data_IF_205374354110
#
_entry.id   IF_205374354110
#
_cell.length_a   1.000
_cell.length_b   1.000
_cell.length_c   1.000
_cell.angle_alpha   90.00
_cell.angle_beta   90.00
_cell.angle_gamma   90.00
#
_symmetry.space_group_name_H-M   'P 1'
#
loop_
_entity.id
_entity.type
_entity.pdbx_description
1 polymer ?
#
# COMPACT_ATOMS: atom_id res chain seq x y z
N UNK A 1 -13.55 -10.20 4.05
CA UNK A 1 -13.43 -8.84 3.87
C UNK A 1 -13.90 -8.07 3.89
N UNK A 2 -13.64 -6.71 4.81
CA UNK A 2 -14.52 -5.36 4.66
C UNK A 2 -13.72 -4.47 3.95
N UNK A 3 -14.51 -4.24 3.47
CA UNK A 3 -13.21 -2.85 2.51
C UNK A 3 -14.08 -1.48 3.42
N UNK A 4 -12.91 -0.38 3.73
CA UNK A 4 -13.31 0.68 4.59
C UNK A 4 -14.33 1.67 3.63
N UNK A 5 -14.72 2.14 4.25
CA UNK A 5 -15.63 3.62 3.31
C UNK A 5 -14.67 4.54 2.65
N UNK A 6 -13.56 4.85 2.23
CA UNK A 6 -12.50 5.76 2.19
C UNK A 6 -11.08 4.80 2.05
N UNK A 7 -10.55 5.04 0.96
CA UNK A 7 -9.15 4.13 0.89
C UNK A 7 -8.25 5.09 -0.19
N UNK A 8 -7.18 5.14 0.23
CA UNK A 8 -6.51 5.57 -1.07
C UNK A 8 -5.41 4.70 -1.91
N UNK A 9 -5.21 4.58 -3.12
CA UNK A 9 -4.57 3.67 -3.61
C UNK A 9 -3.32 3.92 -3.31
N UNK A 10 -2.42 2.89 -2.97
CA UNK A 10 -1.01 3.07 -2.97
C UNK A 10 0.04 2.30 -3.84
N UNK A 11 -0.04 2.84 -5.11
CA UNK A 11 0.38 2.38 -6.04
C UNK A 11 1.93 2.81 -5.76
N UNK A 12 2.70 1.52 -6.45
CA UNK A 12 4.41 1.36 -6.21
C UNK A 12 4.59 0.66 -7.09
N UNK A 13 5.22 1.24 -8.34
CA UNK A 13 5.80 0.88 -9.35
C UNK A 13 7.18 -0.80 -8.73
N UNK A 14 7.85 0.00 -7.81
CA UNK A 14 9.43 -0.59 -7.89
C UNK A 14 9.18 -1.47 -6.65
N UNK A 15 8.39 -1.60 -5.50
CA UNK A 15 8.28 -2.01 -4.39
C UNK A 15 9.45 -1.13 -3.52
N UNK A 16 9.26 -0.48 -3.24
CA UNK A 16 10.05 0.04 -2.36
C UNK A 16 9.57 1.39 -1.45
N UNK A 17 8.59 1.81 -1.83
CA UNK A 17 7.78 2.99 -1.04
C UNK A 17 6.52 2.90 0.09
N UNK A 18 6.51 1.33 -0.02
CA UNK A 18 5.22 0.90 0.85
C UNK A 18 4.81 1.27 2.00
N UNK A 19 5.99 1.66 3.08
CA UNK A 19 6.73 1.83 4.34
C UNK A 19 6.14 3.68 4.33
N UNK A 20 7.08 4.14 3.17
CA UNK A 20 6.40 5.57 3.34
C UNK A 20 4.96 6.00 3.12
N UNK A 21 4.53 5.13 2.28
CA UNK A 21 2.92 5.04 1.75
C UNK A 21 2.00 5.14 3.16
N UNK A 22 1.90 3.54 4.00
CA UNK A 22 1.53 3.81 5.01
C UNK A 22 1.64 4.42 5.99
N UNK A 23 2.87 4.96 6.20
CA UNK A 23 3.27 6.26 7.32
C UNK A 23 2.58 7.39 7.05
N UNK A 24 2.24 7.51 5.87
CA UNK A 24 1.48 8.97 5.35
C UNK A 24 -0.05 8.90 5.59
N UNK A 25 -0.35 7.50 5.71
CA UNK A 25 -1.77 6.96 5.81
C UNK A 25 -2.25 7.16 6.97
N UNK A 26 -0.73 6.35 7.69
CA UNK A 26 -1.33 6.58 9.58
C UNK A 26 -1.41 8.34 9.82
N UNK A 27 -0.32 9.01 9.28
CA UNK A 27 -0.37 10.70 9.56
C UNK A 27 -1.42 11.16 9.53
N UNK A 28 -2.18 11.02 8.10
CA UNK A 28 -3.54 11.28 7.91
C UNK A 28 -4.65 11.07 8.86
N UNK A 29 -4.49 9.54 9.41
CA UNK A 29 -4.98 8.89 10.51
C UNK A 29 -5.04 10.06 11.92
N UNK A 30 -3.99 10.20 12.61
CA UNK A 30 -3.39 11.05 13.41
C UNK A 30 -4.27 12.72 13.42
N UNK A 31 -4.27 12.52 11.92
CA UNK A 31 -5.05 14.72 11.64
C UNK A 31 -6.38 13.92 11.63
N UNK A 32 -7.08 12.62 12.21
CA UNK A 32 -8.81 12.72 12.28
C UNK A 32 -8.66 12.49 10.72
N UNK A 33 -8.12 11.84 9.68
CA UNK A 33 -9.20 11.75 8.50
C UNK A 33 -9.02 9.88 8.35
N UNK A 34 -10.41 9.93 8.20
CA UNK A 34 -10.21 8.04 8.18
C UNK A 34 -10.18 7.40 6.99
N UNK A 35 -8.93 7.54 6.57
CA UNK A 35 -8.62 6.74 5.25
C UNK A 35 -7.95 5.37 5.28
N UNK A 36 -8.06 4.60 4.72
CA UNK A 36 -7.35 3.30 4.36
C UNK A 36 -6.47 3.22 3.37
N UNK A 37 -5.01 2.12 3.46
CA UNK A 37 -4.53 2.35 2.07
C UNK A 37 -5.51 0.57 1.28
N UNK A 38 -4.97 1.27 -0.31
CA UNK A 38 -5.14 -0.10 -0.69
C UNK A 38 -4.29 -0.22 -1.94
N UNK A 39 -3.07 -1.20 -1.38
CA UNK A 39 -2.01 -1.63 -2.61
C UNK A 39 -2.58 -2.23 -4.25
N UNK A 40 -2.21 -1.24 -4.94
CA UNK A 40 -2.77 -1.52 -6.30
C UNK A 40 -1.64 -1.58 -7.49
N UNK A 41 -1.59 -2.39 -7.92
CA UNK A 41 -0.47 -2.21 -9.50
C UNK A 41 -1.42 -3.17 -10.70
N UNK A 42 -1.00 -2.35 -11.80
CA UNK A 42 -2.17 -2.77 -13.32
C UNK A 42 -1.07 -3.96 -13.32
N UNK A 43 -1.79 -5.06 -14.61
CA UNK A 43 -0.85 -6.03 -15.13
C UNK A 43 0.12 -5.34 -15.99
N UNK A 44 0.00 -3.74 -17.07
CA UNK A 44 0.89 -3.36 -17.64
C UNK A 44 1.48 -2.86 -16.80
N UNK A 45 1.71 -2.37 -15.81
CA UNK A 45 3.16 -2.11 -14.73
C UNK A 45 4.19 -3.08 -14.12
N UNK A 46 3.12 -4.33 -13.84
CA UNK A 46 3.58 -5.79 -13.87
C UNK A 46 4.56 -5.70 -15.00
N UNK A 47 3.91 -5.84 -16.00
CA UNK A 47 4.87 -6.49 -17.19
C UNK A 47 6.19 -4.91 -17.65
N UNK A 48 5.98 -4.12 -17.58
CA UNK A 48 6.95 -2.70 -17.34
C UNK A 48 8.08 -3.09 -17.04
N UNK A 49 7.66 -3.28 -15.78
CA UNK A 49 9.20 -3.45 -14.87
C UNK A 49 9.54 -5.07 -14.61
N UNK A 50 8.82 -5.86 -15.30
CA UNK A 50 8.79 -7.37 -14.77
C UNK A 50 8.59 -7.78 -13.42
N UNK A 51 7.49 -7.62 -13.07
CA UNK A 51 7.24 -7.85 -11.64
C UNK A 51 5.93 -8.79 -11.60
N UNK A 52 5.90 -9.14 -10.60
CA UNK A 52 4.35 -10.09 -10.35
C UNK A 52 3.67 -9.47 -9.40
N UNK A 53 2.58 -9.74 -8.89
CA UNK A 53 1.77 -9.56 -8.06
C UNK A 53 1.80 -9.94 -6.64
N UNK A 54 2.89 -11.33 -6.38
CA UNK A 54 3.62 -11.44 -5.41
C UNK A 54 4.52 -10.44 -4.68
N UNK A 55 5.14 -10.02 -5.32
CA UNK A 55 5.84 -9.19 -5.43
C UNK A 55 5.35 -7.54 -4.39
N UNK A 56 3.93 -7.35 -5.06
CA UNK A 56 3.00 -5.94 -4.31
C UNK A 56 2.77 -6.39 -3.04
N UNK A 57 2.60 -8.10 -3.04
CA UNK A 57 2.26 -8.65 -1.61
C UNK A 57 3.22 -8.50 -0.83
N UNK A 58 4.73 -9.09 -0.93
CA UNK A 58 5.42 -8.98 -0.24
C UNK A 58 5.73 -7.42 0.23
N UNK A 59 5.88 -6.60 -0.47
CA UNK A 59 5.89 -5.10 0.14
C UNK A 59 5.08 -4.44 1.09
N UNK A 60 3.58 -5.02 0.49
CA UNK A 60 2.33 -4.79 1.24
C UNK A 60 2.64 -5.43 3.01
N UNK A 61 3.32 -6.24 2.71
CA UNK A 61 2.84 -7.75 4.09
C UNK A 61 4.21 -6.88 5.01
N UNK A 62 5.51 -6.46 4.36
CA UNK A 62 6.55 -6.03 4.93
C UNK A 62 6.58 -4.57 5.58
N UNK A 63 5.84 -3.60 5.00
CA UNK A 63 5.15 -2.27 5.27
C UNK A 63 4.28 -2.45 6.56
N UNK A 64 3.24 -3.22 6.60
CA UNK A 64 2.33 -3.41 7.70
C UNK A 64 3.21 -3.61 8.73
N UNK A 65 3.62 -4.86 8.73
CA UNK A 65 4.88 -5.33 9.62
C UNK A 65 5.76 -4.20 10.27
N UNK A 66 6.18 -3.45 9.71
CA UNK A 66 6.93 -2.44 9.91
C UNK A 66 6.54 -1.17 11.05
N UNK A 67 5.11 -1.37 10.61
CA UNK A 67 4.49 0.30 11.04
C UNK A 67 3.83 -0.78 12.43
N UNK A 68 3.30 -1.63 12.36
CA UNK A 68 2.42 -2.43 13.37
C UNK A 68 0.81 -1.58 12.97
N UNK A 69 0.58 -1.94 11.55
CA UNK A 69 -0.46 -1.80 11.25
C UNK A 69 -1.44 -3.05 11.36
N UNK A 70 -2.57 -3.19 11.85
CA UNK A 70 -3.34 -3.89 12.00
C UNK A 70 -4.57 -4.07 11.45
#
# INVERSE_FOLDING_TARGET
MKIKKFTIGMGDRFAHQGKAQLQAVLAAREAGIDIYPAWNKSFREHRIVKSQPDDLRAEADAAVAALGWT
#
